data_IF_419557031025
#
_entry.id   IF_419557031025
#
_cell.length_a   1.000
_cell.length_b   1.000
_cell.length_c   1.000
_cell.angle_alpha   90.00
_cell.angle_beta   90.00
_cell.angle_gamma   90.00
#
_symmetry.space_group_name_H-M   'P 1'
#
loop_
_entity.id
_entity.type
_entity.pdbx_description
1 polymer ?
#
# COMPACT_ATOMS: atom_id res chain seq x y z
N UNK A 1 21.65 0.47 -8.17
CA UNK A 1 22.21 -0.37 -6.81
C UNK A 1 22.05 0.67 -5.74
N UNK A 2 21.05 -0.02 -4.75
CA UNK A 2 20.44 -1.37 -4.73
C UNK A 2 20.14 -1.51 -3.06
N UNK A 3 19.81 -0.72 -2.20
CA UNK A 3 19.57 -0.33 -0.91
C UNK A 3 18.39 0.19 -0.76
N UNK A 4 16.92 -0.52 -0.39
CA UNK A 4 15.92 0.25 0.31
C UNK A 4 15.08 -0.91 0.30
N UNK A 5 15.15 -2.63 0.49
CA UNK A 5 14.09 -3.53 0.46
C UNK A 5 14.14 -3.78 1.90
N UNK A 6 14.54 -3.52 2.42
CA UNK A 6 14.06 -3.66 4.31
C UNK A 6 13.95 -3.47 5.36
N UNK A 7 13.99 -1.69 5.34
CA UNK A 7 13.79 -1.05 6.24
C UNK A 7 12.90 -1.41 7.36
N UNK A 8 11.40 -1.32 6.58
CA UNK A 8 10.52 -1.54 7.43
C UNK A 8 9.86 -3.07 8.02
N UNK A 9 10.96 -4.09 8.03
CA UNK A 9 11.03 -5.16 8.48
C UNK A 9 11.14 -5.73 9.83
N UNK A 10 11.79 -4.90 10.50
CA UNK A 10 12.95 -5.12 11.51
C UNK A 10 11.90 -3.95 12.78
N UNK A 11 11.72 -3.38 12.73
CA UNK A 11 11.00 -2.66 13.58
C UNK A 11 9.68 -3.44 14.44
N UNK A 12 8.81 -3.44 13.74
CA UNK A 12 7.56 -4.29 14.04
C UNK A 12 7.77 -6.03 14.44
N UNK A 13 9.12 -6.33 13.80
CA UNK A 13 9.25 -7.53 14.17
C UNK A 13 9.51 -8.08 15.55
N UNK A 14 10.69 -6.94 15.93
CA UNK A 14 11.15 -7.25 17.61
C UNK A 14 10.05 -6.92 18.04
N UNK A 15 9.08 -5.88 18.43
CA UNK A 15 7.55 -6.16 19.41
C UNK A 15 6.48 -7.12 19.11
N UNK A 16 5.92 -7.56 18.24
CA UNK A 16 5.61 -8.45 18.03
C UNK A 16 6.56 -9.73 18.43
N UNK A 17 7.90 -10.28 17.92
CA UNK A 17 8.16 -11.37 18.71
C UNK A 17 8.54 -11.15 20.27
N UNK A 18 8.48 -10.10 20.73
CA UNK A 18 8.24 -9.61 22.10
C UNK A 18 7.42 -10.16 22.85
N UNK A 19 5.95 -9.76 22.37
CA UNK A 19 4.71 -10.43 23.25
C UNK A 19 4.78 -11.80 22.60
N UNK A 20 4.98 -12.07 21.40
CA UNK A 20 4.89 -13.28 20.99
C UNK A 20 5.68 -14.32 22.03
N UNK A 21 7.47 -14.03 22.28
CA UNK A 21 8.08 -14.66 23.14
C UNK A 21 7.58 -14.35 24.64
N UNK A 22 6.93 -13.19 24.89
CA UNK A 22 6.47 -13.11 26.17
C UNK A 22 5.61 -13.93 26.53
N UNK A 23 4.84 -14.46 25.48
CA UNK A 23 3.63 -15.55 25.51
C UNK A 23 3.96 -16.89 24.93
N UNK A 24 5.12 -16.92 24.57
CA UNK A 24 5.98 -18.33 23.74
C UNK A 24 6.73 -18.39 24.73
N UNK A 25 7.76 -18.14 25.47
CA UNK A 25 9.36 -18.58 26.07
C UNK A 25 8.76 -18.79 27.42
N UNK A 26 7.33 -19.58 27.95
CA UNK A 26 7.65 -20.28 28.63
C UNK A 26 8.33 -21.50 28.95
N UNK A 27 9.16 -22.01 30.41
CA UNK A 27 9.92 -23.01 29.44
C UNK A 27 9.11 -24.42 29.10
N UNK A 28 10.03 -24.66 27.78
CA UNK A 28 10.26 -25.89 27.67
C UNK A 28 10.07 -27.47 28.80
N UNK A 29 9.31 -28.13 28.85
CA UNK A 29 9.23 -29.09 29.37
C UNK A 29 10.14 -29.79 28.32
N UNK A 30 11.88 -30.02 28.51
CA UNK A 30 12.40 -30.73 28.00
C UNK A 30 12.14 -31.87 28.11
N UNK A 31 11.35 -33.08 27.28
CA UNK A 31 11.05 -34.32 27.09
C UNK A 31 12.32 -35.07 26.32
N UNK A 32 13.35 -34.92 27.44
CA UNK A 32 14.39 -35.70 27.53
C UNK A 32 14.05 -37.04 26.93
N UNK A 33 14.86 -37.36 25.76
CA UNK A 33 14.92 -38.70 25.11
C UNK A 33 15.78 -39.76 26.37
N UNK A 34 14.91 -40.62 26.81
CA UNK A 34 15.42 -41.51 27.86
C UNK A 34 16.45 -42.48 26.45
N UNK A 35 18.03 -41.99 27.32
CA UNK A 35 19.44 -42.67 27.10
C UNK A 35 18.92 -44.26 27.01
N UNK A 36 19.35 -45.09 26.31
CA UNK A 36 19.32 -46.59 26.06
C UNK A 36 20.26 -46.80 27.01
N UNK A 37 19.88 -47.56 28.48
CA UNK A 37 20.77 -48.61 29.31
C UNK A 37 20.10 -49.00 30.17
N UNK A 38 19.54 -49.71 30.49
CA UNK A 38 18.72 -50.26 31.52
C UNK A 38 18.94 -50.41 32.83
N UNK A 39 17.95 -50.34 34.00
CA UNK A 39 17.73 -51.02 34.82
C UNK A 39 16.30 -50.85 35.29
N UNK A 40 14.96 -52.05 35.59
CA UNK A 40 14.05 -51.22 35.23
C UNK A 40 13.77 -51.29 37.21
N UNK A 41 12.55 -50.25 37.51
CA UNK A 41 11.73 -50.54 38.32
C UNK A 41 10.15 -49.74 37.54
N UNK A 42 9.46 -51.58 37.70
CA UNK A 42 8.68 -51.31 36.90
C UNK A 42 6.88 -50.45 37.13
N UNK A 43 6.84 -49.66 36.43
CA UNK A 43 5.92 -48.17 36.47
C UNK A 43 5.42 -48.31 35.42
N UNK A 44 5.26 -48.88 34.14
CA UNK A 44 4.74 -48.85 33.17
C UNK A 44 3.33 -48.08 32.89
N UNK A 45 3.29 -46.44 33.19
CA UNK A 45 2.24 -45.75 32.62
C UNK A 45 2.18 -46.17 31.61
N UNK A 46 0.69 -46.84 30.67
CA UNK A 46 0.82 -47.15 29.61
C UNK A 46 0.83 -45.94 28.26
N UNK A 47 1.26 -46.05 27.09
CA UNK A 47 1.36 -44.85 26.14
C UNK A 47 -0.03 -44.78 26.46
N UNK A 48 -0.91 -43.98 26.57
CA UNK A 48 -2.24 -43.68 26.39
C UNK A 48 -1.87 -43.52 24.75
N UNK A 49 -3.41 -44.62 24.30
CA UNK A 49 -3.23 -44.51 22.61
C UNK A 49 -3.75 -43.44 22.00
N UNK A 50 -2.68 -43.20 20.75
CA UNK A 50 -3.23 -41.73 19.66
C UNK A 50 -4.87 -41.48 20.13
N UNK A 51 -5.10 -40.13 20.35
CA UNK A 51 -6.04 -39.61 20.43
C UNK A 51 -7.05 -40.52 21.52
N UNK A 52 -5.99 -40.60 22.64
CA UNK A 52 -6.87 -40.36 24.02
C UNK A 52 -6.08 -39.66 25.22
N UNK A 53 -5.15 -38.85 24.39
CA UNK A 53 -4.79 -37.79 25.41
C UNK A 53 -5.49 -36.41 25.57
N UNK A 54 -6.38 -36.28 26.54
CA UNK A 54 -7.41 -35.23 27.17
C UNK A 54 -7.21 -34.33 28.17
N UNK A 55 -7.63 -33.76 28.67
CA UNK A 55 -7.36 -32.78 29.70
C UNK A 55 -8.88 -31.52 29.29
N UNK A 56 -9.49 -31.68 30.68
CA UNK A 56 -10.98 -30.65 30.51
C UNK A 56 -10.84 -29.93 32.06
N UNK A 57 -11.06 -28.61 32.13
CA UNK A 57 -10.88 -27.78 33.17
C UNK A 57 -11.98 -27.21 33.23
N UNK A 58 -12.92 -26.65 34.06
CA UNK A 58 -13.57 -25.51 34.16
C UNK A 58 -13.69 -24.87 35.80
N UNK A 59 -14.13 -23.80 35.77
CA UNK A 59 -14.01 -23.18 36.83
C UNK A 59 -12.86 -23.66 38.04
N UNK A 60 -11.79 -23.72 37.69
CA UNK A 60 -11.05 -24.30 38.85
C UNK A 60 -10.51 -25.45 38.61
N UNK A 61 -11.41 -26.58 38.57
CA UNK A 61 -11.57 -27.90 39.06
C UNK A 61 -11.33 -28.26 37.18
N UNK A 62 -10.05 -29.69 37.26
CA UNK A 62 -10.13 -30.92 36.48
C UNK A 62 -11.27 -31.73 36.46
N UNK A 63 -11.51 -31.50 35.25
CA UNK A 63 -12.58 -32.11 35.12
C UNK A 63 -12.56 -33.74 34.67
N UNK A 64 -11.39 -34.06 33.79
CA UNK A 64 -10.97 -34.92 32.59
C UNK A 64 -9.68 -34.73 32.91
N UNK A 65 -8.52 -35.70 32.88
CA UNK A 65 -7.54 -35.94 32.96
C UNK A 65 -6.99 -37.15 32.48
N UNK A 66 -6.32 -37.18 30.96
CA UNK A 66 -6.38 -38.41 30.43
C UNK A 66 -4.61 -38.35 29.69
N UNK A 67 -3.54 -38.92 30.13
CA UNK A 67 -2.27 -38.88 29.77
C UNK A 67 -2.00 -37.86 30.14
N UNK A 68 -0.84 -36.48 28.53
CA UNK A 68 0.14 -35.88 29.36
C UNK A 68 -0.88 -34.43 28.89
N UNK A 69 -1.79 -34.92 28.11
CA UNK A 69 -2.11 -32.94 27.95
C UNK A 69 -3.15 -32.15 29.32
N UNK A 70 -2.36 -31.42 29.14
CA UNK A 70 -2.66 -30.27 29.92
C UNK A 70 -3.78 -29.27 30.14
N UNK A 71 -4.98 -29.00 31.07
CA UNK A 71 -6.08 -28.01 30.83
C UNK A 71 -5.88 -27.72 32.45
N UNK A 72 -5.73 -26.37 32.16
CA UNK A 72 -6.23 -25.11 33.35
C UNK A 72 -6.98 -23.98 33.38
N UNK A 73 -8.09 -24.10 34.23
CA UNK A 73 -9.03 -22.82 33.99
C UNK A 73 -9.16 -22.24 35.89
N UNK A 74 -9.13 -20.95 35.29
CA UNK A 74 -10.05 -20.25 37.32
C UNK A 74 -11.09 -19.48 36.42
N UNK A 75 -11.38 -18.67 37.35
CA UNK A 75 -12.44 -17.80 37.32
C UNK A 75 -13.83 -18.53 37.29
N UNK A 76 -15.00 -17.61 37.29
CA UNK A 76 -15.92 -18.14 36.99
C UNK A 76 -16.37 -18.25 35.36
N UNK A 77 -16.91 -19.62 34.73
CA UNK A 77 -17.28 -19.44 33.25
C UNK A 77 -16.58 -19.78 32.38
N UNK A 78 -15.06 -19.90 33.15
CA UNK A 78 -14.15 -20.22 32.22
C UNK A 78 -14.02 -21.51 32.03
N UNK A 79 -13.20 -22.31 30.61
CA UNK A 79 -13.12 -23.57 30.50
C UNK A 79 -11.50 -23.72 29.55
N UNK A 80 -11.04 -24.86 30.00
CA UNK A 80 -10.19 -24.80 29.29
C UNK A 80 -10.27 -26.47 28.43
N UNK A 81 -10.04 -27.04 27.46
CA UNK A 81 -9.49 -28.19 26.88
C UNK A 81 -9.09 -28.58 25.97
N UNK A 82 -8.13 -29.36 26.34
CA UNK A 82 -6.61 -30.05 25.70
C UNK A 82 -6.89 -31.25 24.68
N UNK A 83 -6.70 -31.64 23.82
CA UNK A 83 -6.87 -32.64 22.73
C UNK A 83 -5.39 -33.11 22.07
N UNK A 84 -4.86 -34.24 22.09
CA UNK A 84 -3.65 -34.72 21.88
C UNK A 84 -2.30 -34.76 22.58
N UNK A 85 -1.20 -34.86 22.27
CA UNK A 85 -0.12 -35.58 22.96
C UNK A 85 0.62 -34.35 22.99
N UNK A 86 0.92 -33.99 24.11
CA UNK A 86 1.61 -32.73 24.59
C UNK A 86 1.00 -31.25 24.08
N UNK A 87 -0.34 -31.62 24.17
CA UNK A 87 -1.55 -30.24 24.21
C UNK A 87 -1.72 -29.59 25.32
N UNK A 88 -1.48 -28.68 24.97
CA UNK A 88 -1.61 -27.45 26.27
C UNK A 88 -3.09 -26.53 26.40
N UNK A 89 -3.78 -26.05 27.21
CA UNK A 89 -4.94 -25.22 26.91
C UNK A 89 -5.14 -24.29 28.19
N UNK A 90 -5.11 -23.38 28.33
CA UNK A 90 -5.03 -22.44 29.75
C UNK A 90 -6.11 -21.14 29.90
N UNK A 91 -6.54 -21.37 30.61
CA UNK A 91 -7.98 -20.53 30.59
C UNK A 91 -8.18 -19.46 32.06
N UNK A 92 -7.51 -19.15 32.47
CA UNK A 92 -6.99 -18.64 33.85
C UNK A 92 -6.96 -16.50 33.15
N UNK A 93 -7.17 -16.36 35.03
CA UNK A 93 -6.72 -14.96 35.05
C UNK A 93 -7.51 -14.12 34.87
N UNK A 94 -9.05 -14.42 34.79
CA UNK A 94 -10.36 -13.83 34.19
C UNK A 94 -11.61 -14.90 34.36
N UNK A 95 -12.98 -14.05 34.54
CA UNK A 95 -13.89 -15.18 34.46
C UNK A 95 -14.23 -15.10 32.62
N UNK A 96 -15.12 -16.21 32.41
CA UNK A 96 -15.71 -16.39 31.27
C UNK A 96 -14.31 -16.73 30.07
N UNK A 97 -13.37 -17.61 30.45
CA UNK A 97 -12.10 -17.30 29.32
C UNK A 97 -12.27 -18.52 28.87
N UNK A 98 -12.62 -18.93 27.44
CA UNK A 98 -12.31 -20.38 26.98
C UNK A 98 -10.68 -20.59 25.77
N UNK A 99 -10.41 -21.69 26.22
CA UNK A 99 -9.10 -22.22 25.67
C UNK A 99 -9.16 -23.73 25.10
N UNK A 100 -9.88 -23.70 24.08
CA UNK A 100 -9.47 -25.32 23.43
C UNK A 100 -7.97 -25.08 22.33
N UNK A 101 -7.42 -26.15 22.73
CA UNK A 101 -6.15 -26.76 21.63
C UNK A 101 -6.64 -28.31 21.47
N UNK A 102 -6.43 -28.42 20.43
CA UNK A 102 -6.85 -29.86 19.20
C UNK A 102 -5.68 -30.10 18.40
N UNK A 103 -4.61 -31.02 18.53
CA UNK A 103 -3.33 -31.07 17.79
C UNK A 103 -2.38 -31.56 18.60
N UNK A 104 -1.11 -32.21 17.98
CA UNK A 104 -0.10 -32.77 18.83
C UNK A 104 0.85 -31.76 19.27
N UNK A 105 1.30 -31.31 20.40
CA UNK A 105 2.23 -30.20 20.60
C UNK A 105 2.04 -28.90 21.06
N UNK A 106 -0.06 -28.82 20.47
CA UNK A 106 -0.25 -27.29 20.36
C UNK A 106 -0.90 -26.68 22.14
N UNK A 107 -1.10 -25.35 21.91
CA UNK A 107 -1.26 -24.77 22.27
C UNK A 107 -2.12 -23.30 22.56
N UNK A 108 -3.30 -23.33 23.61
CA UNK A 108 -4.12 -22.16 23.35
C UNK A 108 -4.02 -21.59 24.98
N UNK A 109 -3.84 -20.35 25.06
CA UNK A 109 -3.86 -19.81 26.49
C UNK A 109 -5.36 -18.64 26.07
N UNK A 110 -6.20 -18.04 27.25
CA UNK A 110 -6.90 -17.27 27.34
C UNK A 110 -7.20 -16.78 28.55
N UNK A 111 -6.71 -15.39 28.80
CA UNK A 111 -6.79 -14.56 29.70
C UNK A 111 -5.46 -14.01 30.14
N UNK A 112 -4.53 -14.92 30.87
CA UNK A 112 -3.47 -14.14 31.54
C UNK A 112 -2.42 -15.54 31.00
N UNK A 113 -1.04 -14.97 31.39
CA UNK A 113 0.14 -15.35 31.61
C UNK A 113 -0.06 -16.90 32.46
N UNK A 114 -0.23 -17.91 32.76
CA UNK A 114 -0.36 -19.60 33.77
C UNK A 114 0.92 -18.87 34.87
N UNK A 115 1.99 -18.04 34.33
CA UNK A 115 2.62 -17.50 35.34
C UNK A 115 2.13 -16.87 36.70
N UNK A 116 1.50 -15.77 35.94
CA UNK A 116 1.15 -14.26 36.62
C UNK A 116 -0.20 -13.99 36.17
N UNK A 117 -1.07 -14.89 36.90
CA UNK A 117 -2.80 -14.64 36.86
C UNK A 117 -3.00 -13.34 37.19
N UNK A 118 -2.63 -12.22 37.83
CA UNK A 118 -2.57 -11.07 38.07
C UNK A 118 -3.22 -9.90 37.13
N UNK A 119 -2.43 -10.38 36.26
CA UNK A 119 -2.66 -9.47 35.14
C UNK A 119 -3.55 -9.74 33.62
N UNK A 120 -4.51 -10.52 33.70
CA UNK A 120 -5.70 -10.96 32.83
C UNK A 120 -6.71 -10.34 32.75
N UNK A 121 -7.58 -10.52 31.73
CA UNK A 121 -8.82 -10.10 31.76
C UNK A 121 -10.01 -11.41 30.89
N UNK A 122 -11.74 -10.77 31.07
CA UNK A 122 -12.50 -11.67 30.99
C UNK A 122 -12.73 -11.53 29.84
N UNK A 123 -13.40 -12.75 29.40
CA UNK A 123 -13.88 -13.44 28.21
C UNK A 123 -13.78 -13.43 27.01
N UNK A 124 -11.68 -13.78 27.04
CA UNK A 124 -10.78 -14.26 25.89
C UNK A 124 -10.92 -15.30 25.55
N UNK A 125 -10.61 -15.87 24.27
CA UNK A 125 -10.98 -16.83 23.14
C UNK A 125 -10.00 -17.35 23.10
N UNK A 126 -9.08 -18.48 22.90
CA UNK A 126 -8.39 -18.92 21.97
C UNK A 126 -7.97 -20.36 21.37
N UNK A 127 -8.21 -20.66 20.30
CA UNK A 127 -8.67 -22.35 19.72
C UNK A 127 -7.36 -22.50 19.04
N UNK A 128 -7.32 -23.51 19.14
CA UNK A 128 -6.38 -24.55 18.01
C UNK A 128 -6.79 -25.42 17.47
N UNK A 129 -7.33 -25.60 16.48
CA UNK A 129 -7.21 -26.63 15.46
C UNK A 129 -6.16 -27.31 14.86
N UNK A 130 -5.10 -27.92 15.01
CA UNK A 130 -3.86 -28.28 14.00
C UNK A 130 -2.83 -28.31 14.83
N UNK A 131 -2.02 -28.72 14.35
CA UNK A 131 -0.12 -29.72 15.08
C UNK A 131 0.55 -28.52 15.44
N UNK A 132 1.24 -28.60 16.34
CA UNK A 132 2.59 -27.79 16.63
C UNK A 132 1.73 -26.25 16.44
N UNK A 133 0.96 -25.62 16.89
CA UNK A 133 0.45 -24.73 16.57
C UNK A 133 -0.13 -23.94 17.81
N UNK A 134 0.23 -22.27 18.18
CA UNK A 134 -0.44 -21.37 18.97
C UNK A 134 -1.52 -20.79 18.42
N UNK A 135 -2.42 -20.06 19.58
CA UNK A 135 -3.17 -19.31 19.50
C UNK A 135 -3.07 -18.29 21.49
N UNK A 136 -3.08 -17.06 21.19
CA UNK A 136 -3.09 -16.70 22.49
C UNK A 136 -3.75 -15.37 22.48
N UNK A 137 -4.70 -15.42 23.84
CA UNK A 137 -5.95 -14.51 23.53
C UNK A 137 -5.71 -13.84 25.44
N UNK A 138 -4.98 -12.65 25.31
CA UNK A 138 -4.85 -12.39 26.68
C UNK A 138 -4.11 -11.07 26.80
N UNK A 139 -4.29 -10.39 27.84
CA UNK A 139 -3.69 -9.27 28.37
C UNK A 139 -5.28 -8.34 28.35
N UNK A 140 -6.12 -8.52 28.64
CA UNK A 140 -7.38 -7.33 28.08
C UNK A 140 -8.53 -8.08 28.00
N UNK A 141 -10.07 -7.63 27.96
CA UNK A 141 -10.87 -8.22 27.81
C UNK A 141 -11.21 -8.24 26.00
N UNK A 142 -12.26 -10.03 26.29
CA UNK A 142 -12.89 -10.07 25.03
C UNK A 142 -11.91 -10.46 23.92
N UNK A 143 -10.70 -10.57 23.94
CA UNK A 143 -9.70 -11.05 22.69
C UNK A 143 -9.65 -12.83 22.20
N UNK A 144 -9.48 -12.55 20.62
CA UNK A 144 -9.79 -13.85 20.62
C UNK A 144 -8.95 -13.81 19.13
N UNK A 145 -8.01 -15.30 19.66
CA UNK A 145 -7.06 -16.30 18.51
C UNK A 145 -7.76 -17.39 18.48
N UNK A 146 -7.55 -17.55 17.15
CA UNK A 146 -7.98 -18.83 16.31
C UNK A 146 -6.87 -19.27 15.06
N UNK A 147 -6.80 -20.74 15.59
CA UNK A 147 -5.57 -21.10 14.33
C UNK A 147 -6.39 -22.28 13.79
N UNK A 148 -6.68 -22.72 12.47
CA UNK A 148 -6.85 -23.37 11.68
C UNK A 148 -5.82 -24.05 10.99
N UNK A 149 -4.91 -25.01 11.11
CA UNK A 149 -3.55 -25.45 10.33
C UNK A 149 -2.70 -25.75 11.32
N UNK A 150 -1.60 -26.17 10.46
CA UNK A 150 -0.19 -27.12 11.52
C UNK A 150 0.97 -25.47 11.42
N UNK A 151 1.48 -25.62 12.79
CA UNK A 151 2.86 -24.83 12.45
C UNK A 151 2.30 -23.57 12.85
N UNK A 152 1.10 -23.08 12.99
CA UNK A 152 0.50 -21.85 13.13
C UNK A 152 0.54 -21.21 14.41
N UNK A 153 0.63 -19.57 14.39
CA UNK A 153 0.87 -18.79 15.19
C UNK A 153 -0.14 -17.26 15.42
N UNK A 154 -1.58 -17.61 16.23
CA UNK A 154 -2.24 -16.24 16.24
C UNK A 154 -2.15 -15.54 17.64
N UNK A 155 -2.17 -14.12 17.58
CA UNK A 155 -2.27 -13.69 18.77
C UNK A 155 -2.65 -12.26 18.92
N UNK A 156 -3.99 -12.55 20.08
CA UNK A 156 -4.71 -10.96 20.07
C UNK A 156 -4.13 -10.95 21.63
N UNK A 157 -3.52 -9.71 21.87
CA UNK A 157 -3.09 -9.60 22.87
C UNK A 157 -3.28 -7.91 23.36
N UNK A 158 -2.98 -7.68 24.70
CA UNK A 158 -2.36 -6.21 25.17
C UNK A 158 -3.54 -4.96 24.59
N UNK A 159 -5.01 -5.43 25.21
CA UNK A 159 -6.04 -4.37 25.23
C UNK A 159 -7.12 -5.21 24.84
N UNK A 160 -8.59 -4.05 24.38
CA UNK A 160 -9.88 -5.39 24.15
C UNK A 160 -10.15 -5.75 22.79
N UNK A 161 -10.89 -6.86 22.96
CA UNK A 161 -11.43 -7.23 21.72
C UNK A 161 -10.71 -7.23 20.43
N UNK A 162 -9.31 -7.67 20.38
CA UNK A 162 -8.48 -7.70 19.40
C UNK A 162 -8.61 -8.99 18.72
N UNK A 163 -8.69 -9.15 17.29
CA UNK A 163 -9.24 -10.58 16.87
C UNK A 163 -7.57 -11.23 15.88
N UNK A 164 -7.35 -12.06 16.05
CA UNK A 164 -6.15 -13.30 15.43
C UNK A 164 -7.01 -14.38 14.92
N UNK A 165 -6.25 -13.88 13.29
CA UNK A 165 -7.39 -15.80 12.89
C UNK A 165 -6.50 -16.11 11.76
N UNK A 166 -6.20 -17.18 11.35
CA UNK A 166 -5.54 -18.05 10.66
C UNK A 166 -5.97 -19.23 10.41
N UNK A 167 -6.44 -19.70 8.74
CA UNK A 167 -6.98 -21.15 8.12
C UNK A 167 -6.12 -21.11 7.27
N UNK A 168 -5.09 -22.36 7.38
CA UNK A 168 -3.79 -22.35 6.71
C UNK A 168 -2.80 -22.85 7.69
N UNK A 169 -1.63 -23.73 6.84
CA UNK A 169 -0.51 -23.85 7.63
C UNK A 169 0.26 -22.79 7.67
N UNK A 170 1.50 -23.00 8.51
CA UNK A 170 2.86 -22.02 8.66
C UNK A 170 2.41 -20.54 8.91
N UNK A 171 1.39 -19.86 9.11
CA UNK A 171 0.78 -18.85 9.68
C UNK A 171 0.90 -17.93 10.34
N UNK A 172 0.78 -16.61 10.43
CA UNK A 172 1.28 -15.57 11.21
C UNK A 172 0.24 -14.82 11.46
N UNK A 173 -0.71 -14.16 12.73
CA UNK A 173 -1.49 -13.26 12.69
C UNK A 173 -1.17 -12.37 14.42
N UNK A 174 -1.02 -11.36 13.68
CA UNK A 174 -1.21 -10.36 15.28
C UNK A 174 -2.09 -9.49 15.26
N UNK A 175 -2.56 -9.44 16.69
CA UNK A 175 -3.79 -8.44 17.19
C UNK A 175 -2.91 -7.82 17.93
N UNK A 176 -2.70 -6.54 18.11
CA UNK A 176 -2.07 -5.83 19.60
C UNK A 176 -2.12 -4.94 19.56
N UNK A 177 -1.85 -4.44 21.34
CA UNK A 177 -1.10 -3.01 21.63
C UNK A 177 -2.26 -2.11 21.42
N UNK A 178 -3.58 -2.03 21.84
CA UNK A 178 -4.70 -1.42 21.24
C UNK A 178 -6.08 -2.16 21.57
N UNK A 179 -6.74 -1.43 21.07
CA UNK A 179 -8.26 -2.18 21.09
C UNK A 179 -9.00 -2.28 19.46
N UNK A 180 -9.69 -3.16 19.32
CA UNK A 180 -10.33 -4.06 18.02
C UNK A 180 -9.67 -4.36 17.12
N UNK A 181 -8.27 -4.46 17.30
CA UNK A 181 -7.45 -4.19 15.75
C UNK A 181 -7.81 -5.76 15.41
N UNK A 182 -7.74 -5.80 14.55
CA UNK A 182 -8.48 -7.28 13.62
C UNK A 182 -7.07 -7.73 12.42
N UNK A 183 -6.37 -9.07 12.53
CA UNK A 183 -5.08 -9.59 11.85
C UNK A 183 -5.84 -11.12 11.23
N UNK A 184 -5.87 -11.41 10.61
CA UNK A 184 -6.96 -12.71 9.25
C UNK A 184 -6.02 -13.01 8.27
N UNK A 185 -4.98 -14.22 8.49
CA UNK A 185 -4.66 -15.06 7.62
C UNK A 185 -5.43 -15.98 6.80
N UNK A 186 -6.01 -16.38 5.57
CA UNK A 186 -5.84 -17.10 4.75
C UNK A 186 -5.02 -17.97 4.26
N UNK A 187 -4.99 -19.13 4.08
CA UNK A 187 -3.97 -19.53 3.21
C UNK A 187 -2.13 -19.95 4.04
N UNK A 188 -1.53 -20.47 3.38
CA UNK A 188 -0.54 -20.97 3.65
C UNK A 188 0.82 -19.98 3.90
N UNK A 189 1.52 -19.96 4.65
CA UNK A 189 2.87 -19.12 5.06
C UNK A 189 2.35 -17.69 5.08
N UNK A 190 1.56 -17.07 4.93
CA UNK A 190 0.74 -15.55 5.13
C UNK A 190 1.29 -15.00 6.65
N UNK A 191 1.52 -13.55 6.21
CA UNK A 191 1.51 -12.76 7.75
C UNK A 191 0.62 -12.26 7.76
N UNK A 192 0.01 -11.50 8.38
CA UNK A 192 -0.95 -10.36 9.26
C UNK A 192 -0.68 -9.88 10.40
N UNK A 193 -0.67 -8.45 10.35
CA UNK A 193 0.03 -7.30 11.83
C UNK A 193 -0.89 -6.64 11.79
N UNK A 194 -2.05 -6.89 12.86
CA UNK A 194 -2.41 -5.45 13.47
C UNK A 194 -2.50 -4.82 14.50
N UNK A 195 -1.38 -3.80 14.86
CA UNK A 195 -1.04 -3.33 15.92
C UNK A 195 -0.50 -1.99 16.13
N UNK A 196 -0.44 -1.84 17.68
CA UNK A 196 -0.27 0.15 17.97
C UNK A 196 -1.23 1.02 17.64
N UNK A 197 -2.30 1.04 18.17
CA UNK A 197 -3.44 1.47 17.88
C UNK A 197 -5.08 0.64 17.69
N UNK A 198 -5.98 1.57 17.53
CA UNK A 198 -7.47 1.19 17.56
C UNK A 198 -7.46 0.98 16.74
N UNK A 199 -8.49 -0.21 16.78
CA UNK A 199 -9.25 -0.46 14.99
C UNK A 199 -8.54 -1.12 13.55
N UNK A 200 -6.93 -1.43 14.13
CA UNK A 200 -6.90 -1.21 12.59
C UNK A 200 -6.74 -2.98 12.15
N UNK A 201 -6.99 -3.44 10.61
CA UNK A 201 -7.49 -4.20 9.95
C UNK A 201 -6.15 -4.74 9.17
N UNK A 202 -5.74 -5.84 9.17
CA UNK A 202 -4.86 -6.62 8.51
C UNK A 202 -5.37 -8.06 8.09
N UNK A 203 -5.08 -8.53 6.43
CA UNK A 203 -6.05 -9.08 5.95
C UNK A 203 -4.77 -10.10 4.96
N UNK A 204 -4.98 -11.04 4.88
CA UNK A 204 -3.71 -11.40 3.76
C UNK A 204 -4.88 -13.04 3.43
N UNK A 205 -5.19 -13.32 1.98
CA UNK A 205 -5.37 -14.15 1.15
C UNK A 205 -4.14 -14.72 -0.03
N UNK A 206 -2.90 -15.89 1.28
CA UNK A 206 -2.40 -16.27 0.43
C UNK A 206 -1.19 -16.28 1.03
N UNK A 207 0.04 -16.20 0.58
CA UNK A 207 1.28 -16.34 1.29
C UNK A 207 2.13 -14.75 1.33
N UNK A 208 1.38 -14.25 1.07
CA UNK A 208 1.82 -12.44 0.95
C UNK A 208 1.88 -11.71 2.70
N UNK A 209 2.04 -10.81 3.12
CA UNK A 209 2.30 -10.19 3.82
C UNK A 209 1.59 -8.71 3.97
N UNK A 210 0.36 -8.81 5.27
CA UNK A 210 -0.04 -7.18 5.73
C UNK A 210 -0.09 -6.61 6.92
N UNK A 211 0.85 -5.31 6.64
CA UNK A 211 0.83 -4.70 7.87
C UNK A 211 -0.01 -3.24 8.21
N UNK A 212 -0.93 -3.18 9.44
CA UNK A 212 -1.81 -2.18 9.52
C UNK A 212 -1.32 -2.01 11.41
N UNK A 213 -0.65 -0.29 10.84
CA UNK A 213 -0.10 -0.14 12.29
C UNK A 213 -0.20 1.61 12.46
N UNK A 214 0.93 1.73 14.05
CA UNK A 214 1.16 3.06 14.38
C UNK A 214 -0.05 4.35 14.02
N UNK A 215 -1.23 4.07 14.57
CA UNK A 215 -2.05 4.94 14.54
C UNK A 215 -3.41 3.82 14.54
N UNK A 216 -4.80 4.66 14.34
CA UNK A 216 -6.26 4.09 14.10
C UNK A 216 -6.71 3.90 12.88
N UNK A 217 -7.79 2.88 12.97
CA UNK A 217 -8.21 2.57 11.73
C UNK A 217 -7.38 2.19 10.36
N UNK A 218 -6.16 1.65 10.21
CA UNK A 218 -5.52 1.75 9.33
C UNK A 218 -5.80 0.21 8.91
N UNK A 219 -5.55 0.30 7.36
CA UNK A 219 -6.43 -1.29 6.68
C UNK A 219 -5.56 -1.88 5.59
N UNK A 220 -4.62 -2.73 5.92
CA UNK A 220 -3.75 -3.50 5.08
C UNK A 220 -4.49 -4.80 4.41
N UNK A 221 -4.56 -5.17 2.97
CA UNK A 221 -5.42 -5.54 2.14
C UNK A 221 -3.95 -6.94 1.50
N UNK A 222 -4.38 -8.12 1.45
CA UNK A 222 -3.16 -9.07 0.21
C UNK A 222 -4.25 -10.02 -0.59
N UNK A 223 -4.30 -10.54 -1.25
CA UNK A 223 -4.61 -11.13 -2.16
C UNK A 223 -3.52 -11.93 -3.10
N UNK A 224 -3.01 -12.53 -2.84
CA UNK A 224 -1.82 -13.48 -3.70
C UNK A 224 0.01 -13.34 -3.30
N UNK A 225 0.86 -13.71 -3.46
CA UNK A 225 2.24 -13.10 -2.95
C UNK A 225 2.89 -12.07 -2.89
N UNK A 226 2.10 -11.17 -2.17
CA UNK A 226 2.02 -9.70 -2.52
C UNK A 226 2.66 -8.84 -1.14
N UNK A 227 2.87 -7.56 -0.98
CA UNK A 227 3.07 -7.19 0.35
C UNK A 227 2.30 -5.82 0.99
N UNK A 228 1.75 -5.54 1.66
CA UNK A 228 1.06 -4.23 1.93
C UNK A 228 1.10 -3.54 3.07
N UNK A 229 1.37 -2.27 2.88
CA UNK A 229 1.46 -1.73 4.28
C UNK A 229 0.53 -0.11 4.61
N UNK A 230 -0.10 -0.56 5.55
CA UNK A 230 -0.89 0.96 5.85
C UNK A 230 -0.32 1.72 7.50
N UNK A 231 0.15 2.45 7.67
CA UNK A 231 0.75 2.66 8.67
C UNK A 231 1.29 4.31 8.91
N UNK A 232 1.59 4.50 10.09
CA UNK A 232 1.99 6.11 10.51
C UNK A 232 1.08 7.41 10.53
N UNK A 233 0.10 7.15 10.33
CA UNK A 233 -1.52 8.14 10.52
C UNK A 233 -2.77 7.27 10.80
N UNK A 234 -3.73 8.23 10.84
CA UNK A 234 -5.18 7.34 10.65
C UNK A 234 -5.79 7.16 9.19
N UNK A 235 -6.36 6.15 9.54
CA UNK A 235 -7.74 5.38 7.78
C UNK A 235 -6.87 5.61 6.45
N UNK A 236 -5.35 4.81 6.89
CA UNK A 236 -4.71 4.77 5.81
C UNK A 236 -4.76 3.19 5.01
N UNK A 237 -5.24 3.01 3.70
CA UNK A 237 -5.39 1.81 3.38
C UNK A 237 -4.86 1.29 2.37
N UNK A 238 -4.36 0.35 2.23
CA UNK A 238 -2.72 -0.49 1.35
C UNK A 238 -3.63 -1.65 0.87
N UNK A 239 -3.90 -1.50 -0.20
CA UNK A 239 -4.80 -3.40 -0.96
C UNK A 239 -4.21 -3.81 -2.55
N UNK A 240 -3.49 -5.20 -1.92
CA UNK A 240 -2.78 -5.66 -3.61
C UNK A 240 -4.03 -6.72 -3.68
N UNK A 241 -3.93 -6.88 -4.85
CA UNK A 241 -4.46 -7.81 -5.76
C UNK A 241 -3.82 -8.11 -6.71
N UNK A 242 -2.77 -9.28 -6.63
CA UNK A 242 -2.09 -9.28 -7.86
C UNK A 242 -0.72 -9.88 -7.16
N UNK A 243 0.17 -10.63 -7.68
CA UNK A 243 1.98 -11.46 -7.57
C UNK A 243 2.71 -10.71 -7.37
N UNK A 244 3.36 -10.67 -6.50
CA UNK A 244 4.89 -9.66 -6.68
C UNK A 244 4.94 -8.14 -6.97
N UNK A 245 3.65 -7.57 -6.09
CA UNK A 245 3.61 -6.54 -5.83
C UNK A 245 3.89 -5.43 -4.88
N UNK A 246 3.75 -4.34 -4.49
CA UNK A 246 3.98 -3.96 -3.32
C UNK A 246 3.32 -2.95 -2.61
N UNK A 247 2.68 -2.28 -1.83
CA UNK A 247 1.44 -1.30 -1.54
C UNK A 247 1.78 -0.50 -0.72
N UNK A 248 2.27 0.96 -0.19
CA UNK A 248 2.58 1.50 0.67
C UNK A 248 1.83 2.75 0.89
N UNK A 249 0.75 3.09 2.06
CA UNK A 249 -0.23 3.72 2.41
C UNK A 249 0.65 4.40 3.42
N UNK A 250 0.68 6.06 3.87
CA UNK A 250 1.21 6.09 5.32
C UNK A 250 1.47 7.32 5.65
N UNK A 251 2.78 7.89 6.87
CA UNK A 251 2.96 9.27 6.81
C UNK A 251 2.18 10.20 7.03
N UNK A 252 1.01 10.25 7.54
CA UNK A 252 0.05 11.05 7.21
C UNK A 252 -1.42 10.39 7.41
N UNK A 253 -2.54 11.52 7.69
CA UNK A 253 -4.05 10.56 7.60
C UNK A 253 -4.49 10.59 6.40
N UNK A 254 -5.40 9.41 6.37
CA UNK A 254 -6.19 9.12 4.99
C UNK A 254 -5.71 8.93 3.90
N UNK A 255 -4.72 8.23 3.68
CA UNK A 255 -3.82 8.02 2.04
C UNK A 255 -4.52 6.64 1.92
N UNK A 256 -4.67 6.42 0.55
CA UNK A 256 -4.78 5.37 0.30
C UNK A 256 -4.06 4.50 -1.12
N UNK A 257 -3.64 3.40 -1.02
CA UNK A 257 -2.58 3.28 -2.04
C UNK A 257 -3.27 1.70 -2.72
N UNK A 258 -3.70 1.69 -3.90
CA UNK A 258 -4.18 0.00 -4.44
C UNK A 258 -3.39 -0.24 -5.90
N UNK A 259 -3.20 -1.58 -5.78
CA UNK A 259 -2.76 -1.95 -6.19
C UNK A 259 -3.58 -3.30 -7.38
N UNK A 260 -4.30 -3.12 -8.41
CA UNK A 260 -4.28 -4.52 -9.36
C UNK A 260 -3.62 -4.54 -10.67
N UNK A 261 -2.98 -5.77 -10.53
CA UNK A 261 -1.90 -6.16 -11.36
C UNK A 261 -0.62 -7.00 -10.80
N UNK A 262 0.06 -7.71 -11.75
CA UNK A 262 1.35 -8.16 -11.12
C UNK A 262 2.93 -7.60 -11.39
N UNK A 263 3.62 -7.51 -10.50
CA UNK A 263 4.80 -7.26 -10.32
C UNK A 263 5.06 -5.60 -10.43
N UNK A 264 3.48 -4.92 -9.76
CA UNK A 264 3.48 -3.93 -9.66
C UNK A 264 3.64 -2.95 -7.85
N UNK A 265 3.28 -1.97 -8.23
CA UNK A 265 3.53 -0.95 -7.33
C UNK A 265 2.84 0.25 -7.27
N UNK A 266 2.35 0.65 -5.84
CA UNK A 266 1.21 1.69 -5.49
C UNK A 266 2.07 2.59 -4.03
N UNK A 267 2.17 3.62 -4.15
CA UNK A 267 3.09 4.25 -2.66
C UNK A 267 1.67 5.58 -2.41
N UNK A 268 1.82 6.03 -1.44
CA UNK A 268 0.68 6.97 -1.04
C UNK A 268 1.46 7.40 0.09
N UNK A 269 2.96 7.83 0.35
CA UNK A 269 3.62 7.71 1.77
C UNK A 269 4.03 9.06 2.50
N UNK A 270 3.46 10.30 2.36
CA UNK A 270 4.23 11.22 3.20
C UNK A 270 2.64 12.49 2.76
N UNK A 271 2.61 12.69 3.72
CA UNK A 271 1.05 13.62 3.54
C UNK A 271 0.13 13.10 3.72
N UNK A 272 -0.96 14.04 4.03
CA UNK A 272 -2.77 13.57 3.86
C UNK A 272 -3.52 13.26 2.55
N UNK A 273 -4.22 12.18 2.30
CA UNK A 273 -5.76 12.73 1.54
C UNK A 273 -4.72 12.17 0.19
N UNK A 274 -3.77 11.48 0.41
CA UNK A 274 -3.54 10.80 -1.17
C UNK A 274 -3.76 9.63 -1.05
N UNK A 275 -4.25 9.81 -2.69
CA UNK A 275 -4.26 8.66 -3.60
C UNK A 275 -3.43 7.89 -4.60
N UNK A 276 -3.21 6.75 -4.60
CA UNK A 276 -2.44 6.14 -5.13
C UNK A 276 -2.78 4.51 -5.92
N UNK A 277 -3.44 4.68 -7.07
CA UNK A 277 -3.54 3.68 -7.96
C UNK A 277 -3.33 2.49 -8.96
N UNK A 278 -2.89 1.74 -9.44
CA UNK A 278 -2.44 0.99 -10.06
C UNK A 278 -3.31 -0.36 -10.75
N UNK A 279 -3.65 -0.19 -12.14
CA UNK A 279 -4.49 -1.15 -12.88
C UNK A 279 -3.39 -1.47 -14.02
N UNK A 280 -3.03 -2.18 -13.90
CA UNK A 280 -1.96 -3.35 -15.03
C UNK A 280 -0.69 -3.65 -14.95
N UNK A 281 0.09 -4.55 -14.85
CA UNK A 281 0.98 -5.27 -15.11
C UNK A 281 3.02 -4.52 -15.19
N UNK A 282 3.42 -4.71 -14.33
CA UNK A 282 4.53 -4.33 -14.30
C UNK A 282 4.73 -1.99 -14.01
N UNK A 283 3.59 -2.05 -13.36
CA UNK A 283 3.21 -0.65 -13.85
C UNK A 283 3.51 0.44 -12.39
N UNK A 284 3.62 1.29 -12.13
CA UNK A 284 3.42 2.38 -10.91
C UNK A 284 3.31 3.58 -10.90
N UNK A 285 2.26 3.68 -9.58
CA UNK A 285 1.91 4.98 -9.11
C UNK A 285 2.33 5.43 -7.89
N UNK A 286 2.98 6.52 -8.00
CA UNK A 286 3.48 7.15 -6.90
C UNK A 286 3.58 8.31 -6.11
N UNK A 287 3.54 8.85 -4.80
CA UNK A 287 2.99 10.35 -4.78
C UNK A 287 3.62 10.26 -2.60
N UNK A 288 4.97 11.09 -2.87
CA UNK A 288 5.53 11.13 -2.22
C UNK A 288 6.01 11.91 -1.12
N UNK A 289 5.29 13.24 -1.81
CA UNK A 289 5.33 14.12 -0.67
C UNK A 289 4.17 15.03 -0.68
N UNK A 290 3.81 15.58 0.38
CA UNK A 290 2.35 16.71 0.03
C UNK A 290 0.87 16.09 0.37
N UNK A 291 0.08 16.93 0.30
CA UNK A 291 -1.27 16.15 0.41
C UNK A 291 -2.24 16.65 -0.64
N UNK A 292 -3.55 15.88 -0.31
CA UNK A 292 -4.09 15.53 -1.63
C UNK A 292 -4.16 15.48 -2.99
N UNK A 293 -3.34 14.35 -3.13
CA UNK A 293 -2.88 14.37 -4.63
C UNK A 293 -3.41 12.98 -4.76
N UNK A 294 -3.60 12.92 -6.36
CA UNK A 294 -4.28 11.62 -7.17
C UNK A 294 -3.66 11.08 -8.01
N UNK A 295 -2.70 9.98 -8.11
CA UNK A 295 -2.24 9.52 -8.68
C UNK A 295 -2.49 8.14 -9.78
N UNK A 296 -3.13 7.77 -10.87
CA UNK A 296 -3.57 6.24 -10.72
C UNK A 296 -2.93 5.95 -12.56
N UNK A 297 -2.42 5.22 -12.66
CA UNK A 297 -2.20 4.12 -13.80
C UNK A 297 -3.18 2.91 -14.32
N UNK A 298 -3.77 2.67 -15.46
CA UNK A 298 -4.31 1.93 -16.58
C UNK A 298 -4.09 1.50 -17.57
N UNK A 299 -2.83 0.69 -17.56
CA UNK A 299 -2.02 0.34 -18.58
C UNK A 299 -0.38 -0.51 -18.06
N UNK A 300 0.18 -1.69 -18.84
CA UNK A 300 1.20 -2.33 -18.57
C UNK A 300 2.17 -1.27 -18.87
N UNK A 301 3.17 -1.68 -17.96
CA UNK A 301 4.78 -1.24 -17.89
C UNK A 301 4.72 0.37 -17.89
N UNK A 302 3.75 0.87 -17.60
CA UNK A 302 3.22 2.67 -17.42
C UNK A 302 3.47 3.14 -16.03
N UNK A 303 4.21 4.47 -15.79
CA UNK A 303 4.56 4.94 -14.34
C UNK A 303 4.12 6.19 -14.11
N UNK A 304 2.91 6.77 -13.45
CA UNK A 304 2.65 7.84 -12.85
C UNK A 304 3.48 8.45 -11.61
N UNK A 305 3.53 9.66 -11.61
CA UNK A 305 4.71 9.91 -10.00
C UNK A 305 4.08 11.44 -10.17
N UNK A 306 4.28 11.70 -9.00
CA UNK A 306 3.71 12.87 -8.38
C UNK A 306 5.29 12.86 -6.74
N UNK A 307 5.41 14.07 -7.18
CA UNK A 307 6.76 14.65 -6.22
C UNK A 307 6.87 15.77 -5.96
N UNK A 308 6.97 16.10 -4.48
CA UNK A 308 6.59 17.04 -3.64
C UNK A 308 5.82 18.48 -4.17
N UNK A 309 4.37 17.81 -4.20
CA UNK A 309 3.23 18.85 -4.36
C UNK A 309 2.33 18.69 -3.79
N UNK A 310 1.01 19.60 -3.96
CA UNK A 310 -0.24 19.42 -3.02
C UNK A 310 -1.33 19.85 -4.54
N UNK A 311 -2.73 18.59 -4.28
CA UNK A 311 -3.55 18.73 -5.06
C UNK A 311 -3.66 18.30 -6.13
N UNK A 312 -2.35 18.00 -6.43
CA UNK A 312 -2.05 17.56 -7.87
C UNK A 312 -2.98 16.22 -8.45
N UNK A 313 -3.48 16.05 -10.10
CA UNK A 313 -3.54 14.83 -10.80
C UNK A 313 -2.67 14.75 -11.42
N UNK A 314 -2.23 13.12 -11.39
CA UNK A 314 -1.41 12.20 -12.66
C UNK A 314 -1.78 11.09 -12.73
N UNK A 315 -2.34 11.26 -14.55
CA UNK A 315 -3.44 10.19 -14.80
C UNK A 315 -2.69 9.30 -15.88
N UNK A 316 -2.38 8.03 -15.81
CA UNK A 316 -1.96 7.68 -16.90
C UNK A 316 -2.83 6.20 -17.83
N UNK A 317 -3.40 6.25 -19.08
CA UNK A 317 -4.08 5.54 -19.69
C UNK A 317 -3.32 4.95 -20.69
N UNK A 318 -2.94 3.82 -20.91
CA UNK A 318 -2.43 3.06 -22.43
C UNK A 318 -0.82 2.71 -21.64
N UNK A 319 -0.04 1.65 -22.42
CA UNK A 319 0.95 1.00 -22.09
C UNK A 319 2.00 1.53 -22.76
N UNK A 320 3.16 1.36 -21.43
CA UNK A 320 4.48 1.74 -21.66
C UNK A 320 4.59 4.09 -22.08
N UNK A 321 3.76 4.00 -21.36
CA UNK A 321 3.16 5.45 -21.27
C UNK A 321 3.65 5.96 -19.24
N UNK A 322 3.96 7.31 -19.11
CA UNK A 322 4.20 8.10 -18.45
C UNK A 322 3.47 9.52 -18.31
N UNK A 323 3.39 9.77 -16.92
CA UNK A 323 2.94 10.79 -16.55
C UNK A 323 3.66 11.69 -15.26
N UNK A 324 3.83 12.89 -14.70
CA UNK A 324 4.69 13.48 -13.96
C UNK A 324 4.05 14.82 -13.30
N UNK A 325 4.04 14.71 -12.34
CA UNK A 325 3.68 16.11 -11.42
C UNK A 325 4.99 16.30 -10.36
N UNK A 326 6.33 17.77 -10.41
CA UNK A 326 7.71 17.58 -9.64
C UNK A 326 7.45 19.30 -9.64
N UNK A 327 6.96 19.43 -7.65
CA UNK A 327 7.08 20.33 -7.37
C UNK A 327 6.10 21.36 -8.00
N UNK A 328 5.04 20.83 -7.77
CA UNK A 328 3.89 21.45 -8.49
C UNK A 328 2.40 21.84 -7.50
N UNK A 329 1.72 22.36 -7.47
CA UNK A 329 -0.03 22.40 -6.83
C UNK A 329 -0.98 22.61 -7.74
N UNK A 330 -2.06 22.20 -7.58
CA UNK A 330 -3.39 22.01 -8.35
C UNK A 330 -3.02 21.65 -9.44
N UNK A 331 -2.05 21.27 -10.21
CA UNK A 331 -1.64 20.58 -11.14
C UNK A 331 -2.14 19.38 -11.73
N UNK A 332 -2.32 19.17 -13.35
CA UNK A 332 -2.87 18.15 -13.95
C UNK A 332 -1.75 17.91 -15.05
N UNK A 333 -1.47 16.78 -14.89
CA UNK A 333 -0.48 15.51 -15.86
C UNK A 333 -1.01 13.74 -16.29
N UNK A 334 -1.52 14.75 -17.75
CA UNK A 334 -2.44 13.19 -18.23
C UNK A 334 -1.74 12.90 -19.33
N UNK A 335 -2.33 11.35 -19.43
CA UNK A 335 -1.76 10.59 -20.87
C UNK A 335 -2.94 10.15 -21.05
N UNK A 336 -3.32 10.03 -21.98
CA UNK A 336 -4.18 8.61 -23.37
C UNK A 336 -3.97 8.36 -24.32
N UNK A 337 -2.77 7.26 -24.14
CA UNK A 337 -2.20 7.08 -25.49
C UNK A 337 -0.83 6.27 -25.43
N UNK A 338 -0.25 5.18 -25.94
CA UNK A 338 0.51 4.44 -25.99
C UNK A 338 1.92 4.86 -25.71
N UNK A 339 2.53 4.30 -25.39
CA UNK A 339 4.10 5.60 -25.54
C UNK A 339 4.46 6.78 -25.46
N UNK A 340 3.85 7.19 -24.95
CA UNK A 340 3.36 8.79 -24.76
C UNK A 340 3.43 9.30 -23.02
N UNK A 341 3.70 10.87 -23.26
CA UNK A 341 4.46 11.47 -21.72
C UNK A 341 3.69 12.77 -21.43
N UNK A 342 3.15 13.06 -20.40
CA UNK A 342 2.87 14.07 -20.17
C UNK A 342 3.41 14.09 -18.73
N UNK A 343 4.62 16.18 -18.49
CA UNK A 343 5.09 16.42 -17.81
C UNK A 343 4.22 18.09 -17.55
N UNK A 344 4.17 17.88 -15.35
CA UNK A 344 3.64 19.12 -15.51
C UNK A 344 5.45 19.29 -14.04
N UNK A 345 5.70 20.77 -13.80
CA UNK A 345 7.02 21.08 -13.21
C UNK A 345 7.00 22.82 -12.33
N UNK A 346 7.22 22.76 -11.39
CA UNK A 346 7.82 23.70 -10.63
C UNK A 346 6.59 25.35 -10.53
N UNK A 347 5.23 25.21 -9.84
CA UNK A 347 4.38 26.16 -10.25
C UNK A 347 3.12 25.61 -10.20
N UNK A 348 2.31 26.26 -9.69
CA UNK A 348 0.35 26.31 -9.27
C UNK A 348 0.07 26.12 -10.67
N UNK A 349 -1.41 25.52 -11.36
CA UNK A 349 -2.26 25.35 -12.09
C UNK A 349 -1.61 24.58 -13.44
N UNK A 350 -0.28 23.86 -13.64
CA UNK A 350 0.20 23.54 -14.39
C UNK A 350 -0.58 22.65 -15.15
N UNK A 351 -1.05 22.32 -16.31
CA UNK A 351 -1.57 21.52 -17.34
C UNK A 351 -0.86 20.87 -18.33
N UNK A 352 -0.50 19.32 -18.64
CA UNK A 352 -0.12 19.13 -19.31
C UNK A 352 -1.03 17.39 -19.93
N UNK A 353 -1.76 17.53 -20.88
CA UNK A 353 -2.59 16.69 -21.41
C UNK A 353 -2.14 15.89 -22.73
N UNK A 354 -1.96 14.37 -22.86
CA UNK A 354 -1.71 13.75 -23.84
C UNK A 354 -3.11 13.01 -24.53
N UNK A 355 -3.24 13.03 -25.65
CA UNK A 355 -4.65 11.86 -26.16
C UNK A 355 -3.82 11.83 -27.57
N UNK A 356 -3.69 10.49 -27.64
CA UNK A 356 -2.55 10.16 -28.75
C UNK A 356 -1.76 9.35 -28.53
N UNK A 357 -1.29 8.27 -29.84
CA UNK A 357 0.29 7.44 -29.04
C UNK A 357 1.49 8.34 -29.38
N UNK A 358 2.70 8.10 -28.79
CA UNK A 358 4.22 8.54 -28.90
C UNK A 358 3.99 9.93 -29.00
N UNK A 359 3.03 10.88 -28.07
CA UNK A 359 2.72 12.04 -27.96
C UNK A 359 3.47 12.71 -26.63
N UNK A 360 3.89 13.81 -26.67
CA UNK A 360 4.45 14.56 -25.53
C UNK A 360 3.80 15.54 -24.97
N UNK A 361 3.51 15.90 -24.07
CA UNK A 361 3.09 17.48 -22.86
C UNK A 361 4.03 17.80 -22.27
N UNK A 362 4.08 19.23 -22.37
CA UNK A 362 5.61 19.58 -21.36
C UNK A 362 4.87 20.88 -20.74
N UNK A 363 4.28 21.18 -19.61
CA UNK A 363 3.60 22.52 -18.67
C UNK A 363 4.54 22.82 -17.62
N UNK A 364 5.90 23.56 -17.49
CA UNK A 364 6.45 23.34 -16.69
C UNK A 364 7.05 25.01 -16.39
N UNK A 365 6.54 25.29 -15.32
CA UNK A 365 8.11 26.33 -14.69
C UNK A 365 9.28 26.29 -14.92
N UNK A 366 10.04 27.34 -14.42
CA UNK A 366 11.42 27.59 -13.78
C UNK A 366 11.72 27.35 -12.58
N UNK A 367 12.85 26.01 -12.14
CA UNK A 367 12.91 26.26 -11.19
C UNK A 367 13.58 27.38 -10.28
N UNK A 368 12.49 27.78 -8.97
CA UNK A 368 12.78 28.48 -7.77
C UNK A 368 12.15 29.79 -8.37
N UNK A 369 11.58 30.14 -9.79
CA UNK A 369 11.04 31.31 -10.25
C UNK A 369 9.53 31.14 -10.21
N UNK A 370 9.02 29.88 -10.45
CA UNK A 370 7.82 29.25 -10.68
C UNK A 370 7.51 29.42 -11.80
N UNK A 371 5.97 29.09 -12.26
CA UNK A 371 5.58 29.73 -13.28
C UNK A 371 4.36 28.98 -13.72
N UNK A 372 3.04 29.47 -13.35
CA UNK A 372 2.08 29.60 -13.09
C UNK A 372 1.11 29.36 -14.54
N UNK A 373 -0.18 28.60 -14.12
CA UNK A 373 -1.03 28.41 -15.63
C UNK A 373 -0.49 28.48 -17.08
N UNK A 374 0.46 27.23 -16.55
CA UNK A 374 0.99 26.60 -18.42
C UNK A 374 0.45 26.06 -18.41
N UNK A 375 -0.51 25.66 -19.85
CA UNK A 375 -0.71 24.63 -20.49
C UNK A 375 -0.22 23.57 -21.93
N UNK A 376 0.20 23.09 -21.98
CA UNK A 376 0.96 22.10 -22.99
C UNK A 376 -0.49 21.34 -23.13
N UNK A 377 -1.38 20.62 -24.51
CA UNK A 377 -2.17 20.12 -25.42
C UNK A 377 -1.50 19.24 -26.11
N UNK A 378 -1.91 18.03 -26.16
CA UNK A 378 -1.58 17.29 -27.42
C UNK A 378 -2.79 16.51 -28.25
N UNK A 379 -3.56 16.33 -29.13
CA UNK A 379 -4.52 16.00 -29.51
C UNK A 379 -3.94 15.74 -30.98
N UNK A 380 -3.40 14.01 -30.96
CA UNK A 380 -3.02 13.60 -31.90
C UNK A 380 -1.91 12.77 -32.19
N UNK A 381 -1.25 11.87 -33.16
CA UNK A 381 -0.04 10.80 -32.79
C UNK A 381 1.26 11.54 -33.31
N UNK A 382 2.41 11.36 -32.59
CA UNK A 382 4.01 11.58 -32.84
C UNK A 382 4.00 13.00 -32.42
N UNK A 383 3.00 14.05 -31.54
CA UNK A 383 3.36 15.07 -31.70
C UNK A 383 3.71 15.74 -30.39
N UNK A 384 4.24 17.09 -30.18
CA UNK A 384 4.78 17.24 -29.16
C UNK A 384 4.68 18.89 -28.73
N UNK A 385 3.58 18.76 -27.85
CA UNK A 385 3.45 20.42 -27.22
C UNK A 385 4.51 20.87 -26.14
N UNK A 386 4.74 21.71 -26.01
CA UNK A 386 5.97 22.43 -24.96
C UNK A 386 5.43 23.64 -24.36
N UNK A 387 4.81 24.26 -23.21
CA UNK A 387 4.29 25.30 -22.49
C UNK A 387 5.78 25.24 -21.53
N UNK A 388 7.03 26.57 -21.55
CA UNK A 388 7.48 26.40 -20.67
C UNK A 388 7.83 28.09 -20.03
N UNK A 389 8.44 28.47 -19.02
CA UNK A 389 8.65 29.47 -18.87
C UNK A 389 7.99 30.17 -17.30
N UNK A 390 7.90 31.60 -17.49
CA UNK A 390 6.83 31.67 -16.37
C UNK A 390 5.85 31.72 -16.68
N UNK A 391 4.60 32.62 -16.76
CA UNK A 391 2.89 32.20 -16.39
C UNK A 391 2.28 32.28 -17.34
N UNK A 392 1.00 31.50 -17.97
CA UNK A 392 0.03 31.98 -19.14
C UNK A 392 0.63 31.15 -20.00
N UNK A 393 1.84 30.41 -20.42
CA UNK A 393 2.25 29.74 -21.73
C UNK A 393 1.06 29.03 -21.73
N UNK A 394 0.92 28.75 -23.39
CA UNK A 394 -0.23 27.69 -23.66
C UNK A 394 0.21 27.13 -25.11
N UNK A 395 0.83 25.96 -24.97
CA UNK A 395 0.76 25.03 -26.41
C UNK A 395 -0.37 24.04 -26.78
N UNK A 396 -0.96 24.53 -27.84
CA UNK A 396 -1.72 23.25 -28.26
C UNK A 396 -1.81 22.77 -29.78
N UNK A 397 -1.88 21.55 -29.59
CA UNK A 397 -2.04 20.97 -30.98
C UNK A 397 -3.15 19.85 -31.05
N UNK A 398 -3.90 19.79 -32.48
CA UNK A 398 -5.08 19.10 -32.81
C UNK A 398 -4.36 18.78 -34.38
N UNK A 399 -3.61 17.54 -34.18
CA UNK A 399 -2.83 16.79 -36.05
C UNK A 399 -1.48 16.16 -35.00
N UNK A 400 -1.65 15.15 -36.22
CA UNK A 400 -0.32 14.31 -36.39
C UNK A 400 1.23 14.95 -36.71
N UNK A 401 1.88 14.61 -35.93
CA UNK A 401 3.39 14.51 -36.50
C UNK A 401 3.73 16.23 -36.06
N UNK A 402 3.09 16.97 -34.97
CA UNK A 402 2.94 18.12 -35.17
C UNK A 402 3.93 18.82 -33.98
N UNK A 403 4.22 19.71 -34.17
CA UNK A 403 4.88 20.68 -32.71
C UNK A 403 4.42 22.18 -32.29
N UNK A 404 4.17 22.20 -31.04
CA UNK A 404 3.78 23.84 -30.53
C UNK A 404 4.71 23.84 -29.57
N UNK A 405 5.46 25.18 -29.56
CA UNK A 405 5.87 25.78 -28.26
C UNK A 405 6.01 27.04 -28.13
N UNK A 406 5.20 27.15 -26.86
CA UNK A 406 4.84 28.40 -26.12
C UNK A 406 6.28 28.85 -24.83
N UNK A 407 7.47 29.75 -25.24
CA UNK A 407 7.89 29.80 -24.17
C UNK A 407 8.77 31.10 -24.34
N UNK A 408 8.91 31.56 -22.66
CA UNK A 408 8.81 33.15 -22.12
C UNK A 408 8.61 33.57 -20.98
N UNK A 409 8.57 34.83 -20.51
CA UNK A 409 8.06 34.85 -19.09
C UNK A 409 6.55 34.94 -19.25
N UNK A 410 5.73 35.54 -19.67
CA UNK A 410 4.72 35.45 -19.93
C UNK A 410 3.91 34.92 -21.05
N UNK A 411 2.54 34.53 -21.51
CA UNK A 411 1.65 34.90 -21.84
C UNK A 411 1.73 34.52 -23.68
N UNK A 412 2.82 33.26 -23.94
CA UNK A 412 2.87 33.07 -24.84
C UNK A 412 2.07 31.86 -25.81
N UNK A 413 1.44 32.49 -26.63
CA UNK A 413 0.04 31.22 -26.82
C UNK A 413 0.57 30.68 -28.38
N UNK A 414 0.95 29.12 -28.75
CA UNK A 414 1.19 28.43 -29.95
C UNK A 414 0.35 27.73 -30.14
N UNK A 415 -0.82 27.52 -31.21
CA UNK A 415 -1.54 26.31 -31.86
C UNK A 415 -1.12 25.94 -32.81
N UNK A 416 -1.91 24.84 -33.06
CA UNK A 416 -1.56 23.31 -34.83
C UNK A 416 -2.61 23.32 -34.59
N UNK A 417 -3.53 23.53 -35.70
CA UNK A 417 -4.72 22.30 -36.03
C UNK A 417 -4.34 22.12 -37.65
N UNK A 418 -3.44 20.35 -37.56
CA UNK A 418 -3.51 19.71 -38.75
C UNK A 418 -1.93 19.58 -38.49
N UNK A 419 -1.77 18.53 -39.61
CA UNK A 419 -0.42 17.53 -39.48
C UNK A 419 0.95 18.00 -40.08
N UNK A 420 1.67 17.36 -39.41
CA UNK A 420 2.93 17.89 -39.64
C UNK A 420 3.77 19.14 -39.50
N UNK A 421 2.80 19.94 -38.94
CA UNK A 421 2.82 21.53 -38.73
C UNK A 421 3.52 21.95 -37.60
N UNK A 422 3.67 23.03 -37.55
CA UNK A 422 4.84 23.60 -36.01
C UNK A 422 4.41 25.41 -36.04
N UNK A 423 3.68 25.27 -34.81
CA UNK A 423 3.81 26.87 -34.21
C UNK A 423 4.53 26.93 -32.91
N UNK A 424 5.72 28.01 -33.33
CA UNK A 424 6.35 28.87 -32.11
C UNK A 424 6.40 30.25 -31.50
N UNK A 425 6.06 30.54 -30.61
CA UNK A 425 5.48 31.86 -29.84
C UNK A 425 6.72 32.14 -28.67
N UNK A 426 7.84 32.90 -29.08
CA UNK A 426 8.66 33.22 -27.99
C UNK A 426 9.11 34.43 -27.33
N UNK A 427 8.73 34.52 -26.21
CA UNK A 427 9.09 35.79 -25.52
C UNK A 427 8.04 36.64 -24.27
N UNK A 428 7.60 37.12 -25.03
CA UNK A 428 6.00 37.85 -24.15
C UNK A 428 5.12 38.16 -24.86
N UNK A 429 3.82 37.43 -24.18
CA UNK A 429 2.23 38.39 -25.44
C UNK A 429 2.66 37.57 -26.21
N UNK A 430 3.23 36.73 -27.49
CA UNK A 430 3.21 36.11 -28.30
C UNK A 430 2.45 35.10 -28.83
N UNK A 431 1.58 35.21 -29.39
CA UNK A 431 0.85 34.55 -30.47
C UNK A 431 1.12 33.70 -32.04
N UNK A 432 1.33 32.47 -32.15
CA UNK A 432 1.45 31.93 -33.24
C UNK A 432 0.59 30.77 -33.62
N UNK A 433 -0.04 31.06 -34.80
CA UNK A 433 -1.34 30.29 -34.65
C UNK A 433 -1.11 29.13 -36.22
N UNK A 434 -1.11 27.82 -36.77
CA UNK A 434 -1.19 27.38 -37.32
C UNK A 434 -2.61 26.57 -38.05
N UNK A 435 -3.43 26.35 -38.94
CA UNK A 435 -4.69 25.98 -39.65
C UNK A 435 -3.95 25.37 -40.89
N UNK A 436 -3.92 24.38 -40.93
CA UNK A 436 -3.42 23.70 -42.45
C UNK A 436 -2.56 22.71 -42.01
N UNK A 437 -1.99 22.04 -42.98
CA UNK A 437 -1.03 20.51 -42.83
C UNK A 437 0.45 21.27 -43.66
N UNK A 438 1.45 20.83 -43.14
CA UNK A 438 2.97 21.06 -43.62
C UNK A 438 3.41 22.96 -43.40
N UNK A 439 2.39 23.22 -42.37
CA UNK A 439 2.84 25.14 -41.98
C UNK A 439 3.67 25.42 -41.17
N UNK A 440 4.30 26.36 -40.79
CA UNK A 440 4.56 26.89 -39.54
C UNK A 440 4.53 28.18 -39.40
N UNK A 441 3.98 28.75 -38.13
CA UNK A 441 3.81 29.87 -38.01
C UNK A 441 4.85 30.24 -36.82
N UNK A 442 6.09 31.38 -36.79
CA UNK A 442 6.88 32.23 -35.68
C UNK A 442 6.54 33.29 -35.03
N UNK A 443 6.07 33.80 -34.20
CA UNK A 443 5.93 34.78 -33.20
C UNK A 443 7.32 34.85 -32.21
N UNK A 444 7.81 36.00 -32.73
CA UNK A 444 9.38 36.41 -31.76
C UNK A 444 10.58 35.91 -31.96
N UNK A 445 11.40 36.09 -31.65
CA UNK A 445 11.28 36.69 -29.77
C UNK A 445 10.83 38.15 -29.78
N UNK A 446 10.18 38.25 -28.74
CA UNK A 446 10.24 39.98 -28.67
C UNK A 446 8.88 39.60 -27.64
N UNK A 447 7.92 41.26 -27.81
CA UNK A 447 6.62 40.92 -26.97
C UNK A 447 5.80 41.52 -28.33
N UNK A 448 4.64 40.74 -28.01
CA UNK A 448 3.01 41.52 -28.62
C UNK A 448 3.09 40.83 -30.18
N UNK A 449 3.94 39.76 -30.54
CA UNK A 449 4.27 39.67 -31.79
C UNK A 449 2.67 38.43 -32.14
N UNK A 450 2.34 38.43 -33.70
CA UNK A 450 1.46 37.47 -34.07
C UNK A 450 1.39 36.97 -35.20
N UNK A 451 1.79 35.62 -35.63
CA UNK A 451 2.09 34.31 -36.87
C UNK A 451 0.72 33.80 -36.94
N UNK A 452 0.62 34.13 -38.01
CA UNK A 452 -0.99 33.34 -38.26
C UNK A 452 -0.62 33.00 -39.50
N UNK A 453 -0.97 31.31 -39.42
CA UNK A 453 -0.96 30.58 -41.06
C UNK A 453 -2.63 29.59 -41.37
N UNK A 454 -3.17 29.92 -42.36
CA UNK A 454 -4.46 29.10 -42.88
C UNK A 454 -3.97 28.96 -44.05
N UNK A 455 -4.31 27.17 -44.41
CA UNK A 455 -3.75 26.61 -45.45
C UNK A 455 -2.41 26.21 -45.36
N UNK A 456 -2.16 25.48 -46.48
CA UNK A 456 -1.22 24.20 -46.52
C UNK A 456 0.24 24.83 -47.34
N UNK A 457 1.38 23.95 -46.60
CA UNK A 457 2.72 24.24 -46.95
C UNK A 457 3.58 26.05 -46.57
N UNK A 458 2.50 26.42 -45.86
CA UNK A 458 2.63 28.12 -45.83
C UNK A 458 3.94 28.52 -44.72
N UNK A 459 3.90 29.30 -44.63
CA UNK A 459 4.76 29.96 -43.46
C UNK A 459 4.71 31.48 -42.87
N UNK A 460 4.41 32.21 -41.52
CA UNK A 460 4.43 33.10 -41.07
C UNK A 460 5.42 33.29 -40.42
N UNK A 461 6.14 34.23 -40.26
CA UNK A 461 7.38 34.76 -39.30
C UNK A 461 7.56 36.35 -39.02
N UNK A 462 7.18 36.74 -37.81
CA UNK A 462 7.19 37.88 -37.21
C UNK A 462 8.67 38.46 -37.30
N UNK A 463 9.31 38.11 -37.21
CA UNK A 463 10.90 37.95 -37.12
C UNK A 463 11.21 38.21 -35.44
N UNK A 464 12.04 38.88 -34.49
CA UNK A 464 11.96 39.43 -33.50
C UNK A 464 11.58 41.31 -33.23
N UNK A 465 11.14 41.57 -31.83
CA UNK A 465 10.86 42.82 -32.23
C UNK A 465 9.62 42.94 -31.20
N UNK A 466 8.67 44.01 -31.12
CA UNK A 466 7.23 44.42 -30.34
C UNK A 466 6.30 44.69 -31.39
N UNK A 467 4.81 43.62 -31.02
CA UNK A 467 4.21 44.15 -31.70
C UNK A 467 3.48 43.83 -33.74
N UNK A 468 4.52 42.87 -34.20
CA UNK A 468 4.98 42.41 -35.38
C UNK A 468 3.63 41.55 -35.75
N UNK A 469 2.83 41.54 -36.84
CA UNK A 469 1.76 41.00 -37.47
C UNK A 469 2.21 40.30 -38.50
N UNK A 470 2.30 39.06 -38.79
CA UNK A 470 2.02 38.12 -39.95
C UNK A 470 0.81 37.46 -40.63
N UNK A 471 0.37 37.49 -41.38
CA UNK A 471 -0.81 36.52 -41.48
C UNK A 471 -0.49 36.05 -42.71
N UNK A 472 -0.81 34.85 -43.15
CA UNK A 472 -0.93 33.93 -44.89
C UNK A 472 -1.75 33.57 -44.85
N UNK A 473 -2.98 33.54 -45.14
CA UNK A 473 -3.77 32.79 -45.61
C UNK A 473 -4.24 31.60 -46.72
#
# INVERSE_FOLDING_TARGET
>A
MGYAKYIGRIGAMAIALGVGAGLAATPWVASAEPSKDASASDLSTPKTPEGQNMSVSTNGEVRVQKGDAIAQSDGQGSVAIARGDGTSAYAVGGNHNRAMANGTGSTAIAGADPNDPTVGGDGNRATVNGDNSFAGAALGDGNTATVRGDGSQAVAAVGDNNTAVIDGDGGHATAASGSGNTAIVHGDAGTADAIEGDDNTAVVHGSGGAFAADGNGNLAVVDGESFATAQGGNDNTAIVQGDNSSVSAGGGDGNTAIVAGDGSFAGAIIGSGNTATVNGDGSAAVTTFGDDNTVSVAGDGSRATNDNGSNNTVTVIGDDSQATATRAHDSTATVRGDGSLADVANGDNNSAVVTGDRSEASASGVFASGGDDNTASVTGDGSVATAFGGDNNTATITGDNSSATANGPRNNTATVSGDSSTATAIGTDNNAKVTGDSSNAIAGPGGSNTAIVNGDGLTADTGGGFGNTVIVP
#
